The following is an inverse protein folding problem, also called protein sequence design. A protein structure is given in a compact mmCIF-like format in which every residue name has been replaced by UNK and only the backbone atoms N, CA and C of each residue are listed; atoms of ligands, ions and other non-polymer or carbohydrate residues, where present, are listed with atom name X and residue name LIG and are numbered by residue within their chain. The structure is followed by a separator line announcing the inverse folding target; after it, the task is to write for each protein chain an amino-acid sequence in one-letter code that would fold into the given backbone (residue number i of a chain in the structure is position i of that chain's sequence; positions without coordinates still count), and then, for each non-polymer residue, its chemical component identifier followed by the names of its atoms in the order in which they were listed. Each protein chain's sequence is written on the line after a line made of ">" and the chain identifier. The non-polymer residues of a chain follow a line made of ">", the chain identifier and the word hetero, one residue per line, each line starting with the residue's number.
data_IF_474326753556
#
_entry.id   IF_474326753556
#
_cell.length_a   1.000
_cell.length_b   1.000
_cell.length_c   1.000
_cell.angle_alpha   90.00
_cell.angle_beta   90.00
_cell.angle_gamma   90.00
#
_symmetry.space_group_name_H-M   'P 1'
#
loop_
_entity.id
_entity.type
_entity.pdbx_description
1 polymer ?
#
# COMPACT_ATOMS: atom_id res chain seq x y z
N UNK A 1 6.30 -0.12 9.63
CA UNK A 1 4.79 0.65 9.67
C UNK A 1 3.70 -0.31 9.74
N UNK A 2 2.55 0.05 10.15
CA UNK A 2 1.39 -0.38 10.64
C UNK A 2 0.20 0.02 9.93
N UNK A 3 -0.87 -0.77 9.35
CA UNK A 3 -1.89 -0.85 8.64
C UNK A 3 -3.31 -1.53 9.64
N UNK A 4 -4.18 -0.59 9.56
CA UNK A 4 -5.46 -1.36 9.81
C UNK A 4 -6.53 -1.89 8.36
N UNK A 5 -6.83 -2.81 8.68
CA UNK A 5 -7.25 -3.11 7.57
C UNK A 5 -8.68 -4.44 7.66
N UNK A 6 -9.46 -4.20 6.82
CA UNK A 6 -10.65 -4.84 6.90
C UNK A 6 -10.39 -6.15 6.17
N UNK A 7 -9.66 -6.13 5.37
CA UNK A 7 -9.65 -7.56 4.48
C UNK A 7 -7.90 -8.10 4.19
N UNK A 8 -7.76 -8.65 5.48
CA UNK A 8 -6.41 -8.86 5.52
C UNK A 8 -5.78 -9.44 4.10
N UNK A 9 -6.50 -10.39 3.80
CA UNK A 9 -6.51 -11.16 2.17
C UNK A 9 -6.13 -10.31 0.91
N UNK A 10 -7.21 -9.56 0.88
CA UNK A 10 -6.73 -8.62 -0.23
C UNK A 10 -6.02 -7.37 -0.03
N UNK A 11 -5.64 -7.02 0.46
CA UNK A 11 -4.29 -6.09 0.81
C UNK A 11 -3.65 -7.00 0.67
N UNK A 12 -3.12 -7.54 1.20
CA UNK A 12 -1.68 -8.85 1.04
C UNK A 12 -1.60 -9.29 -0.49
N UNK A 13 -2.57 -9.81 -0.68
CA UNK A 13 -2.51 -10.09 -2.26
C UNK A 13 -2.56 -9.16 -3.38
N UNK A 14 -2.38 -7.60 -2.85
CA UNK A 14 -2.23 -6.88 -3.89
C UNK A 14 -0.73 -6.21 -3.47
N UNK A 15 -0.65 -6.28 -2.43
CA UNK A 15 0.45 -5.56 -2.09
C UNK A 15 1.82 -6.91 -2.66
N UNK A 16 1.36 -8.20 -2.66
CA UNK A 16 2.50 -9.02 -3.61
C UNK A 16 2.32 -9.43 -4.57
N UNK A 17 1.77 -8.83 -5.15
CA UNK A 17 0.95 -8.66 -6.91
C UNK A 17 1.79 -7.64 -7.40
N UNK A 18 1.47 -6.10 -6.54
CA UNK A 18 2.07 -5.20 -7.81
C UNK A 18 3.23 -4.53 -7.12
N UNK A 19 3.65 -4.89 -6.12
CA UNK A 19 5.04 -4.36 -5.24
C UNK A 19 5.89 -5.74 -4.72
N UNK A 20 5.68 -6.79 -5.45
CA UNK A 20 6.53 -8.15 -5.11
C UNK A 20 6.97 -8.02 -4.09
N UNK A 21 5.72 -8.16 -2.93
CA UNK A 21 6.07 -8.08 -1.38
C UNK A 21 6.27 -9.64 -1.22
N UNK A 22 6.74 -10.13 -0.28
CA UNK A 22 7.12 -11.29 0.75
C UNK A 22 5.66 -10.98 1.84
N UNK A 23 5.06 -12.24 1.77
CA UNK A 23 4.30 -12.40 2.99
C UNK A 23 4.68 -13.45 4.16
N UNK A 24 4.80 -13.40 5.16
CA UNK A 24 4.81 -14.46 6.31
C UNK A 24 4.07 -15.28 6.35
N UNK A 25 3.57 -16.18 7.37
CA UNK A 25 2.40 -16.77 8.22
C UNK A 25 1.38 -15.76 9.10
N UNK A 26 -0.03 -16.05 8.85
CA UNK A 26 -0.27 -14.80 9.61
C UNK A 26 -0.08 -15.18 11.09
N UNK A 27 -0.05 -14.05 11.82
CA UNK A 27 -0.46 -14.21 13.70
C UNK A 27 -1.76 -13.93 13.50
N UNK A 28 -1.96 -15.24 15.08
CA UNK A 28 -3.13 -14.99 15.61
C UNK A 28 -3.69 -14.83 17.16
N UNK A 29 -3.79 -13.74 17.37
CA UNK A 29 -4.36 -13.64 18.94
C UNK A 29 -5.61 -14.09 19.24
N UNK A 30 -6.05 -14.88 19.62
CA UNK A 30 -7.66 -15.47 19.79
C UNK A 30 -8.08 -14.97 20.51
N UNK A 31 -7.26 -14.29 21.93
CA UNK A 31 -7.69 -13.50 23.23
C UNK A 31 -7.99 -12.29 22.92
N UNK A 32 -7.78 -11.43 21.95
CA UNK A 32 -7.82 -10.34 21.81
C UNK A 32 -8.56 -10.23 20.61
N UNK A 33 -8.83 -11.16 19.49
CA UNK A 33 -9.35 -11.40 18.49
C UNK A 33 -8.60 -10.60 17.31
N UNK A 34 -7.58 -10.92 17.19
CA UNK A 34 -6.59 -9.54 16.55
C UNK A 34 -5.73 -10.51 15.88
N UNK A 35 -5.43 -10.57 14.19
CA UNK A 35 -4.80 -11.28 13.19
C UNK A 35 -3.94 -9.94 12.74
N UNK A 36 -2.87 -10.53 12.18
CA UNK A 36 -1.72 -9.83 11.23
C UNK A 36 -0.83 -10.71 10.01
N UNK A 37 -0.40 -9.94 9.30
CA UNK A 37 0.72 -10.25 8.35
C UNK A 37 1.94 -9.38 7.95
N UNK A 38 2.94 -9.67 7.98
CA UNK A 38 4.15 -9.16 7.84
C UNK A 38 4.53 -8.74 6.07
N UNK A 39 4.69 -8.30 5.76
CA UNK A 39 4.86 -7.76 4.43
C UNK A 39 6.35 -7.37 4.57
N UNK A 40 7.44 -7.62 3.55
CA UNK A 40 8.67 -7.39 3.29
C UNK A 40 8.79 -6.79 2.06
N UNK A 41 9.55 -5.65 1.86
CA UNK A 41 9.81 -5.64 0.54
C UNK A 41 11.28 -5.41 0.44
N UNK A 42 11.54 -6.09 -1.16
CA UNK A 42 13.18 -5.95 -1.62
C UNK A 42 14.07 -6.58 -0.62
N UNK A 43 15.05 -6.41 -0.73
CA UNK A 43 16.16 -7.60 0.28
C UNK A 43 16.67 -6.14 1.49
N UNK A 44 15.88 -5.05 1.78
CA UNK A 44 16.59 -4.20 2.82
C UNK A 44 15.47 -4.34 4.10
N UNK A 45 14.68 -5.18 4.47
CA UNK A 45 13.96 -5.31 5.63
C UNK A 45 12.81 -4.28 6.24
N UNK A 46 12.54 -4.15 5.14
CA UNK A 46 11.53 -2.90 5.34
C UNK A 46 10.22 -3.42 5.08
N UNK A 47 9.24 -3.43 6.21
CA UNK A 47 8.04 -3.88 6.63
C UNK A 47 7.11 -3.45 6.47
N UNK A 48 5.76 -3.50 6.28
CA UNK A 48 4.41 -3.24 6.66
C UNK A 48 3.73 -4.56 7.17
N UNK A 49 3.36 -4.20 8.40
CA UNK A 49 2.22 -5.08 9.36
C UNK A 49 0.98 -4.79 8.41
N UNK A 50 -0.12 -5.68 8.27
CA UNK A 50 -1.35 -5.26 7.99
C UNK A 50 -1.76 -5.83 9.44
N UNK A 51 -2.98 -4.98 10.01
CA UNK A 51 -3.90 -5.79 11.31
C UNK A 51 -4.92 -5.83 11.09
N UNK A 52 -5.88 -6.73 11.49
CA UNK A 52 -7.00 -6.34 11.51
C UNK A 52 -7.81 -7.27 13.54
N UNK A 53 -8.88 -6.60 13.33
CA UNK A 53 -9.91 -6.63 14.66
C UNK A 53 -10.76 -6.32 14.24
N UNK A 54 -11.93 -6.81 14.98
CA UNK A 54 -13.27 -6.48 14.30
C UNK A 54 -14.04 -5.34 14.84
N UNK A 55 -13.40 -4.44 15.30
CA UNK A 55 -14.05 -3.29 16.05
C UNK A 55 -13.61 -1.95 15.00
N UNK A 56 -12.42 -2.29 13.57
CA UNK A 56 -12.07 -1.13 13.42
C UNK A 56 -13.26 -0.90 12.49
N UNK A 57 -13.16 0.65 12.82
CA UNK A 57 -13.77 1.66 11.57
C UNK A 57 -13.59 2.20 11.18
N UNK A 58 -14.31 2.60 9.65
CA UNK A 58 -13.94 3.36 8.62
C UNK A 58 -13.63 4.60 8.24
N UNK A 59 -12.44 4.86 8.11
CA UNK A 59 -12.16 6.17 7.38
C UNK A 59 -13.33 7.34 6.78
N UNK A 60 -13.40 8.11 7.05
CA UNK A 60 -14.37 9.40 6.54
C UNK A 60 -13.69 9.43 5.08
N UNK A 61 -14.62 8.84 3.92
CA UNK A 61 -13.86 9.21 2.70
C UNK A 61 -13.52 10.60 1.90
N UNK A 62 -13.91 11.77 2.45
CA UNK A 62 -13.32 12.88 2.27
C UNK A 62 -12.26 13.84 2.84
N UNK A 63 -11.73 14.03 2.50
CA UNK A 63 -10.42 15.47 3.02
C UNK A 63 -9.09 14.83 3.44
N UNK A 64 -8.34 16.00 3.54
CA UNK A 64 -7.04 15.65 4.08
C UNK A 64 -7.06 15.28 5.89
N UNK A 65 -7.21 14.06 5.90
CA UNK A 65 -7.38 13.92 7.62
C UNK A 65 -5.70 14.13 8.01
N UNK A 66 -5.93 14.14 9.82
CA UNK A 66 -4.55 14.40 10.17
C UNK A 66 -4.30 12.98 10.44
N UNK A 67 -2.59 12.70 10.60
CA UNK A 67 -1.90 11.12 10.24
C UNK A 67 -1.26 11.50 9.18
N UNK A 68 -1.18 10.10 9.10
CA UNK A 68 -0.26 9.24 7.85
C UNK A 68 -1.15 9.85 6.46
N UNK A 69 -0.39 10.45 4.98
CA UNK A 69 -1.07 10.99 3.99
C UNK A 69 -1.01 10.12 3.30
N UNK A 70 -0.10 9.84 2.70
CA UNK A 70 1.22 8.77 1.87
C UNK A 70 1.99 7.57 2.51
N UNK A 71 2.48 6.83 1.75
CA UNK A 71 3.56 6.34 2.26
C UNK A 71 3.96 6.53 0.51
N UNK A 72 5.57 6.17 0.20
CA UNK A 72 6.39 5.90 -1.14
C UNK A 72 6.72 4.40 -0.87
N UNK A 73 6.79 3.29 -2.07
CA UNK A 73 7.28 2.75 -2.60
C UNK A 73 8.34 3.01 -3.80
N UNK A 74 10.00 3.12 -3.20
CA UNK A 74 10.77 3.14 -4.67
C UNK A 74 10.44 1.12 -5.43
N UNK A 75 10.63 1.39 -6.62
CA UNK A 75 10.84 1.03 -7.61
C UNK A 75 11.59 0.60 -8.58
N UNK A 76 12.67 1.64 -8.22
CA UNK A 76 13.95 2.23 -8.86
C UNK A 76 13.95 2.60 -10.53
N UNK A 77 12.54 2.40 -11.03
CA UNK A 77 13.29 3.34 -12.24
C UNK A 77 12.14 3.82 -13.22
N UNK A 78 11.99 4.60 -13.79
CA UNK A 78 11.11 5.43 -14.16
C UNK A 78 9.95 4.84 -15.31
N UNK A 79 10.58 4.11 -16.02
CA UNK A 79 9.82 2.94 -16.76
C UNK A 79 8.83 2.07 -15.90
N UNK A 80 9.60 1.64 -14.92
CA UNK A 80 8.73 0.58 -13.73
C UNK A 80 7.55 1.96 -13.38
N UNK A 81 7.93 2.85 -13.06
CA UNK A 81 6.43 3.31 -12.19
C UNK A 81 5.32 3.79 -13.45
N UNK A 82 6.10 4.30 -14.83
CA UNK A 82 5.14 3.93 -15.61
C UNK A 82 3.87 3.17 -15.96
N UNK A 83 4.76 1.25 -16.11
CA UNK A 83 4.23 0.67 -16.56
C UNK A 83 3.50 0.02 -15.64
N UNK A 84 3.61 -0.13 -13.94
CA UNK A 84 3.23 0.23 -13.11
C UNK A 84 1.74 0.42 -12.77
N UNK A 85 1.72 2.15 -12.83
CA UNK A 85 0.77 2.68 -12.65
C UNK A 85 0.04 2.33 -13.84
N UNK A 86 0.19 2.47 -14.62
CA UNK A 86 -0.85 1.76 -16.27
C UNK A 86 -1.30 0.84 -15.89
N UNK A 87 -1.04 -1.00 -15.38
CA UNK A 87 -1.22 -1.50 -14.86
C UNK A 87 -2.40 -1.63 -14.16
N UNK A 88 -2.26 -0.93 -12.25
CA UNK A 88 -3.10 -0.85 -12.08
C UNK A 88 -4.25 -0.22 -12.17
N UNK A 89 -4.17 0.86 -13.07
CA UNK A 89 -5.69 1.77 -13.86
C UNK A 89 -6.11 0.57 -14.64
N UNK A 90 -5.42 -0.09 -14.76
CA UNK A 90 -5.99 -1.16 -16.28
C UNK A 90 -6.81 -1.85 -15.41
N UNK A 91 -6.20 -2.74 -14.50
CA UNK A 91 -6.96 -3.42 -13.22
C UNK A 91 -7.98 -3.14 -12.15
N UNK A 92 -8.21 -1.69 -12.59
CA UNK A 92 -9.19 -0.90 -12.01
C UNK A 92 -9.24 -0.28 -10.90
N UNK A 93 -7.59 -0.25 -10.21
CA UNK A 93 -7.05 1.03 -9.23
C UNK A 93 -7.11 2.27 -9.36
N UNK A 94 -7.77 2.77 -8.89
CA UNK A 94 -7.69 4.42 -8.63
C UNK A 94 -6.18 5.17 -8.87
N UNK A 95 -5.98 5.93 -9.73
CA UNK A 95 -4.99 6.68 -10.44
C UNK A 95 -5.27 8.23 -9.68
N UNK A 96 -4.85 8.81 -7.91
CA UNK A 96 -5.21 9.74 -8.03
C UNK A 96 -4.35 10.57 -8.27
N UNK A 97 -2.85 10.26 -9.12
CA UNK A 97 -1.89 11.15 -9.51
C UNK A 97 -0.97 10.34 -10.79
N UNK A 98 -1.01 11.18 -11.87
CA UNK A 98 -0.20 10.55 -13.11
C UNK A 98 0.87 10.24 -13.06
N UNK A 99 2.11 9.79 -13.53
CA UNK A 99 3.10 10.07 -13.21
C UNK A 99 4.08 10.85 -13.92
N UNK A 100 4.77 11.59 -13.05
CA UNK A 100 5.14 13.26 -13.42
C UNK A 100 6.67 13.52 -12.82
N UNK A 101 7.18 14.39 -13.15
CA UNK A 101 8.24 14.81 -12.07
C UNK A 101 8.15 15.92 -11.43
N UNK A 102 8.37 15.86 -9.98
CA UNK A 102 7.81 16.80 -8.88
C UNK A 102 8.80 17.85 -8.80
N UNK A 103 8.80 18.35 -8.08
CA UNK A 103 9.33 20.29 -8.05
C UNK A 103 10.66 20.43 -7.43
N UNK A 104 10.87 18.65 -6.58
CA UNK A 104 12.44 18.33 -5.51
C UNK A 104 13.00 17.42 -6.08
N UNK A 105 12.37 16.59 -7.57
CA UNK A 105 13.36 16.30 -8.71
C UNK A 105 13.01 14.67 -8.85
N UNK A 106 12.17 14.12 -7.86
CA UNK A 106 11.45 12.91 -8.35
C UNK A 106 10.54 12.53 -9.11
N UNK A 107 10.46 11.14 -9.88
CA UNK A 107 9.77 10.76 -10.56
C UNK A 107 8.65 9.68 -10.01
N UNK A 108 6.87 10.07 -10.29
CA UNK A 108 6.23 9.32 -9.38
C UNK A 108 4.71 9.78 -9.74
N UNK A 109 4.29 8.20 -9.22
CA UNK A 109 2.43 8.25 -9.98
C UNK A 109 1.99 8.22 -7.99
N UNK A 110 1.09 8.77 -7.97
CA UNK A 110 0.11 7.87 -7.03
C UNK A 110 -0.97 7.73 -7.18
N UNK A 111 -1.13 6.35 -6.15
CA UNK A 111 -2.29 4.99 -6.74
C UNK A 111 -3.12 5.20 -5.65
N UNK A 112 -4.50 4.34 -5.37
CA UNK A 112 -4.67 4.02 -4.20
C UNK A 112 -4.84 2.59 -4.09
N UNK A 113 -4.77 1.64 -2.85
CA UNK A 113 -4.89 0.69 -2.37
C UNK A 113 -6.42 -0.04 -2.74
N UNK A 114 -6.69 -1.42 -2.27
CA UNK A 114 -8.14 -1.86 -2.37
C UNK A 114 -8.82 -0.89 -1.21
N UNK A 115 -8.04 -0.43 -0.29
CA UNK A 115 -8.69 -0.03 1.17
C UNK A 115 -8.37 1.62 1.41
N UNK A 116 -8.23 2.08 -0.24
CA UNK A 116 -8.05 3.35 -0.10
C UNK A 116 -7.01 3.93 0.49
N UNK A 117 -5.93 3.15 1.08
CA UNK A 117 -4.51 3.95 1.23
C UNK A 117 -3.83 4.55 0.40
N UNK A 118 -3.31 5.86 0.22
CA UNK A 118 -2.48 6.54 -0.71
C UNK A 118 -1.07 5.66 -0.99
N UNK A 119 -0.83 5.05 -2.24
CA UNK A 119 0.69 5.08 -2.07
C UNK A 119 1.39 5.19 -3.46
N UNK A 120 2.50 6.37 -2.94
CA UNK A 120 3.30 7.18 -4.09
C UNK A 120 3.94 5.77 -4.17
N UNK A 121 4.21 5.82 -6.09
CA UNK A 121 5.27 5.07 -6.66
C UNK A 121 6.38 5.94 -7.23
N UNK A 122 7.76 5.82 -6.58
CA UNK A 122 8.53 6.30 -7.03
C UNK A 122 10.29 5.95 -7.26
N UNK A 123 10.58 6.62 -7.80
CA UNK A 123 12.25 5.75 -7.91
C UNK A 123 13.02 6.43 -7.11
#
# INVERSE_FOLDING_TARGET
>A
MAIWTEDLDLLRRFYMKYFDAECGEMYVNNSKKFSSYFLTFGKGGTRIELMHTPDIENRPENGNLRGLAHFAISVGEKDIVDSLTKKLREDGYPVLSNPRHTGDGYYESIVSDPEGNRIEITI
#
